data_IF_935359367413
#
_entry.id   IF_935359367413
#
_cell.length_a   1.000
_cell.length_b   1.000
_cell.length_c   1.000
_cell.angle_alpha   90.00
_cell.angle_beta   90.00
_cell.angle_gamma   90.00
#
_symmetry.space_group_name_H-M   'P 1'
#
loop_
_entity.id
_entity.type
_entity.pdbx_description
1 polymer ?
#
# COMPACT_ATOMS: atom_id res chain seq x y z
N UNK A 1 18.33 -5.47 -25.54
CA UNK A 1 17.15 -6.53 -25.32
C UNK A 1 16.32 -6.19 -24.33
N UNK A 2 15.33 -5.52 -24.10
CA UNK A 2 14.47 -5.29 -22.86
C UNK A 2 14.07 -6.27 -21.67
N UNK A 3 15.19 -6.47 -20.55
CA UNK A 3 14.95 -7.89 -19.65
C UNK A 3 13.74 -7.51 -18.74
N UNK A 4 12.84 -7.15 -18.83
CA UNK A 4 11.99 -6.08 -18.18
C UNK A 4 10.31 -7.04 -18.99
N UNK A 5 10.69 -7.48 -20.01
CA UNK A 5 9.60 -8.29 -21.54
C UNK A 5 9.04 -10.06 -21.45
N UNK A 6 10.55 -10.34 -21.15
CA UNK A 6 10.72 -11.51 -20.65
C UNK A 6 9.45 -12.43 -20.14
N UNK A 7 9.58 -12.27 -19.08
CA UNK A 7 8.44 -12.73 -17.90
C UNK A 7 6.68 -12.09 -18.69
N UNK A 8 6.68 -11.03 -18.99
CA UNK A 8 5.15 -10.67 -19.84
C UNK A 8 4.75 -11.55 -20.70
N UNK A 9 6.03 -11.64 -21.47
CA UNK A 9 5.64 -12.90 -22.61
C UNK A 9 5.64 -13.75 -22.58
N UNK A 10 6.08 -14.83 -21.68
CA UNK A 10 5.62 -15.73 -21.32
C UNK A 10 4.84 -16.24 -20.69
N UNK A 11 4.20 -14.86 -19.81
CA UNK A 11 2.80 -15.43 -19.10
C UNK A 11 1.62 -15.28 -20.51
N UNK A 12 2.10 -14.63 -21.46
CA UNK A 12 0.95 -14.51 -22.33
C UNK A 12 0.98 -16.02 -22.98
N UNK A 13 1.93 -16.50 -23.24
CA UNK A 13 2.44 -17.60 -23.71
C UNK A 13 1.95 -18.46 -23.28
N UNK A 14 1.85 -18.91 -22.17
CA UNK A 14 1.41 -19.75 -20.60
C UNK A 14 -0.04 -19.47 -20.56
N UNK A 15 -0.64 -18.46 -20.82
CA UNK A 15 -2.16 -18.43 -20.99
C UNK A 15 -2.41 -18.41 -21.98
N UNK A 16 -2.57 -18.45 -23.53
CA UNK A 16 -2.51 -18.65 -24.56
C UNK A 16 -2.72 -20.56 -24.88
N UNK A 17 -1.85 -21.07 -24.30
CA UNK A 17 -1.83 -22.49 -24.09
C UNK A 17 -2.58 -23.53 -23.66
N UNK A 18 -3.31 -22.40 -22.11
CA UNK A 18 -3.65 -22.88 -21.24
C UNK A 18 -5.24 -22.95 -21.94
N UNK A 19 -5.62 -21.98 -22.71
CA UNK A 19 -6.94 -21.59 -23.50
C UNK A 19 -6.70 -22.07 -24.52
N UNK A 20 -5.69 -22.73 -25.66
CA UNK A 20 -5.52 -24.12 -26.33
C UNK A 20 -6.04 -24.92 -26.03
N UNK A 21 -5.05 -25.56 -24.66
CA UNK A 21 -5.14 -26.89 -24.29
C UNK A 21 -6.75 -27.08 -23.71
N UNK A 22 -7.63 -26.03 -22.78
CA UNK A 22 -8.85 -26.13 -22.41
C UNK A 22 -9.90 -26.37 -23.49
N UNK A 23 -9.59 -25.51 -24.65
CA UNK A 23 -10.77 -25.40 -26.16
C UNK A 23 -10.09 -26.92 -26.90
N UNK A 24 -9.19 -27.42 -26.82
CA UNK A 24 -8.79 -28.50 -27.87
C UNK A 24 -9.27 -30.23 -26.77
N UNK A 25 -9.37 -29.98 -24.90
CA UNK A 25 -9.70 -30.67 -24.16
C UNK A 25 -11.15 -30.86 -24.21
N UNK A 26 -12.32 -29.82 -24.37
CA UNK A 26 -13.14 -29.70 -25.06
C UNK A 26 -13.80 -30.12 -26.56
N UNK A 27 -13.07 -30.67 -27.55
CA UNK A 27 -13.03 -30.92 -28.63
C UNK A 27 -12.89 -32.19 -28.58
N UNK A 28 -11.85 -32.52 -28.04
CA UNK A 28 -11.61 -34.11 -27.97
C UNK A 28 -12.34 -35.15 -27.16
N UNK A 29 -12.84 -34.20 -25.68
CA UNK A 29 -13.74 -34.89 -24.67
C UNK A 29 -15.37 -34.49 -25.70
N UNK A 30 -15.27 -34.38 -26.79
CA UNK A 30 -17.10 -34.02 -27.35
C UNK A 30 -17.74 -35.58 -27.19
N UNK A 31 -18.50 -35.35 -25.74
CA UNK A 31 -19.49 -37.19 -26.02
C UNK A 31 -20.85 -36.42 -26.98
N UNK A 32 -21.13 -37.24 -27.65
CA UNK A 32 -21.97 -37.23 -28.49
C UNK A 32 -23.43 -36.58 -27.84
N UNK A 33 -23.84 -37.49 -26.65
CA UNK A 33 -25.33 -36.95 -25.87
C UNK A 33 -24.79 -35.31 -25.40
N UNK A 34 -24.19 -34.43 -25.06
CA UNK A 34 -23.89 -32.68 -24.77
C UNK A 34 -24.86 -32.15 -25.78
N UNK A 35 -26.10 -31.86 -25.45
CA UNK A 35 -26.88 -30.76 -25.98
C UNK A 35 -26.27 -29.74 -26.26
N UNK A 36 -26.02 -29.03 -27.12
CA UNK A 36 -25.03 -28.13 -28.05
C UNK A 36 -25.08 -27.00 -27.38
N UNK A 37 -26.32 -26.84 -26.61
CA UNK A 37 -25.78 -25.19 -26.02
C UNK A 37 -25.49 -25.26 -24.03
N UNK A 38 -25.20 -26.43 -23.78
CA UNK A 38 -24.66 -26.72 -22.42
C UNK A 38 -22.72 -27.17 -22.64
N UNK A 39 -22.80 -27.11 -23.30
CA UNK A 39 -21.31 -27.33 -24.40
C UNK A 39 -20.49 -26.30 -24.64
N UNK A 40 -21.61 -25.21 -25.15
CA UNK A 40 -21.06 -23.34 -25.28
C UNK A 40 -20.78 -23.13 -24.36
N UNK A 41 -22.15 -23.25 -22.83
CA UNK A 41 -22.02 -22.41 -22.12
C UNK A 41 -20.60 -22.53 -21.31
N UNK A 42 -20.32 -23.85 -20.86
CA UNK A 42 -19.69 -24.46 -20.00
C UNK A 42 -18.09 -23.84 -20.21
N UNK A 43 -17.91 -23.91 -21.98
CA UNK A 43 -16.58 -23.66 -22.77
C UNK A 43 -16.52 -22.19 -22.86
N UNK A 44 -17.77 -21.14 -22.39
CA UNK A 44 -17.25 -19.97 -22.32
C UNK A 44 -17.25 -19.75 -20.63
N UNK A 45 -17.62 -20.18 -20.18
CA UNK A 45 -17.47 -19.97 -18.32
C UNK A 45 -15.99 -20.38 -17.69
N UNK A 46 -15.77 -21.34 -17.96
CA UNK A 46 -14.26 -21.65 -18.30
C UNK A 46 -13.01 -20.75 -18.64
N UNK A 47 -12.77 -20.52 -20.08
CA UNK A 47 -12.20 -19.84 -20.78
C UNK A 47 -12.96 -18.31 -20.27
N UNK A 48 -13.57 -17.75 -19.51
CA UNK A 48 -13.96 -16.46 -18.78
C UNK A 48 -13.45 -16.65 -17.33
N UNK A 49 -12.99 -17.87 -16.52
CA UNK A 49 -12.72 -17.96 -15.45
C UNK A 49 -11.12 -18.02 -15.64
N UNK A 50 -10.31 -18.65 -16.48
CA UNK A 50 -9.36 -18.69 -16.79
C UNK A 50 -8.76 -17.21 -17.15
N UNK A 51 -9.38 -16.39 -18.39
CA UNK A 51 -9.43 -15.19 -18.12
C UNK A 51 -8.99 -14.35 -17.32
N UNK A 52 -9.93 -14.47 -16.25
CA UNK A 52 -10.13 -13.98 -14.50
C UNK A 52 -8.88 -13.47 -14.05
N UNK A 53 -8.33 -14.96 -14.20
CA UNK A 53 -7.19 -15.86 -13.01
C UNK A 53 -6.24 -15.47 -13.87
N UNK A 54 -6.11 -15.33 -15.15
CA UNK A 54 -4.58 -14.54 -16.08
C UNK A 54 -4.88 -12.75 -15.63
N UNK A 55 -5.77 -12.21 -15.61
CA UNK A 55 -5.95 -10.93 -15.37
C UNK A 55 -5.60 -10.87 -13.87
N UNK A 56 -6.12 -11.06 -12.72
CA UNK A 56 -5.51 -11.08 -11.68
C UNK A 56 -4.15 -11.55 -11.11
N UNK A 57 -3.74 -12.26 -11.92
CA UNK A 57 -2.25 -12.77 -11.73
C UNK A 57 -1.25 -11.71 -12.32
N UNK A 58 -1.48 -11.60 -13.64
CA UNK A 58 -0.79 -9.87 -14.72
C UNK A 58 -1.18 -8.87 -13.34
N UNK A 59 -2.20 -8.56 -13.38
CA UNK A 59 -2.64 -7.38 -12.10
C UNK A 59 -1.62 -7.61 -11.08
N UNK A 60 -1.24 -8.66 -10.55
CA UNK A 60 -0.29 -8.30 -9.39
C UNK A 60 0.94 -8.61 -9.75
N UNK A 61 1.44 -9.01 -10.52
CA UNK A 61 3.01 -9.04 -11.10
C UNK A 61 3.33 -7.83 -11.54
N UNK A 62 2.58 -6.16 -11.76
CA UNK A 62 1.83 -5.16 -12.15
C UNK A 62 2.51 -4.25 -10.78
N UNK A 63 1.31 -4.57 -9.92
CA UNK A 63 1.38 -4.15 -8.75
C UNK A 63 2.51 -4.40 -7.38
N UNK A 64 3.06 -5.88 -7.44
CA UNK A 64 4.52 -6.10 -6.69
C UNK A 64 5.07 -5.79 -7.04
N UNK A 65 5.64 -5.09 -8.45
CA UNK A 65 6.73 -4.41 -8.85
C UNK A 65 7.07 -3.18 -8.07
N UNK A 66 5.43 -2.56 -7.66
CA UNK A 66 5.83 -0.78 -6.95
C UNK A 66 6.04 -1.50 -5.23
N UNK A 67 6.27 -2.52 -5.01
CA UNK A 67 6.85 -2.83 -3.45
C UNK A 67 5.45 -2.66 -2.65
N UNK A 68 5.00 -2.36 -2.95
CA UNK A 68 3.04 -2.64 -1.82
C UNK A 68 3.12 -4.30 -1.14
N UNK A 69 3.21 -4.55 0.08
CA UNK A 69 2.85 -5.93 1.06
C UNK A 69 2.06 -6.77 0.21
N UNK A 70 2.36 -8.16 0.28
CA UNK A 70 1.88 -9.42 0.40
C UNK A 70 0.53 -9.04 0.85
N UNK A 71 -0.33 -8.49 1.60
CA UNK A 71 -1.67 -9.84 2.19
C UNK A 71 -2.53 -8.98 1.09
N UNK A 72 -2.74 -8.25 0.08
CA UNK A 72 -3.58 -7.78 -0.84
C UNK A 72 -3.86 -8.66 -2.08
N UNK A 73 -2.54 -9.14 -2.23
CA UNK A 73 -2.91 -10.32 -3.50
C UNK A 73 -3.65 -11.44 -3.48
N UNK A 74 -3.29 -11.73 -2.34
CA UNK A 74 -3.29 -13.49 -2.17
C UNK A 74 -5.54 -13.41 -1.92
N UNK A 75 -6.12 -11.96 -1.88
CA UNK A 75 -7.63 -12.42 -1.96
C UNK A 75 -8.04 -12.40 -3.17
N UNK A 76 -7.16 -11.89 -4.52
CA UNK A 76 -7.56 -11.87 -5.59
C UNK A 76 -7.51 -12.82 -6.53
N UNK A 77 -6.47 -13.57 -6.16
CA UNK A 77 -6.22 -15.14 -6.89
C UNK A 77 -7.03 -16.14 -6.19
N UNK A 78 -7.39 -15.71 -4.73
CA UNK A 78 -8.49 -16.80 -3.95
C UNK A 78 -9.72 -16.91 -4.71
N UNK A 79 -9.95 -15.86 -4.78
CA UNK A 79 -11.41 -15.55 -5.17
C UNK A 79 -11.42 -16.38 -6.99
N UNK A 80 -10.89 -15.79 -7.58
CA UNK A 80 -10.55 -16.17 -9.15
C UNK A 80 -10.35 -17.44 -9.03
N UNK A 81 -9.98 -18.20 -8.47
CA UNK A 81 -9.60 -20.21 -7.68
C UNK A 81 -10.89 -20.39 -7.35
N UNK A 82 -11.36 -20.11 -6.58
CA UNK A 82 -12.92 -20.50 -6.10
C UNK A 82 -14.17 -20.26 -7.53
N UNK A 83 -13.73 -19.06 -7.74
CA UNK A 83 -14.67 -18.78 -9.46
C UNK A 83 -14.53 -20.02 -10.09
N UNK A 84 -13.10 -20.10 -10.70
CA UNK A 84 -12.42 -21.01 -11.61
C UNK A 84 -12.87 -22.78 -10.58
N UNK A 85 -13.15 -22.58 -9.80
CA UNK A 85 -13.49 -24.47 -9.02
C UNK A 85 -14.88 -24.68 -9.39
N UNK A 86 -16.23 -23.43 -8.87
CA UNK A 86 -17.34 -23.24 -9.07
C UNK A 86 -17.58 -23.47 -10.91
N UNK A 87 -17.11 -22.97 -11.71
CA UNK A 87 -17.72 -22.81 -12.93
C UNK A 87 -17.45 -24.95 -13.68
N UNK A 88 -16.11 -25.27 -13.13
CA UNK A 88 -16.02 -26.48 -13.46
C UNK A 88 -16.79 -27.69 -12.49
N UNK A 89 -17.01 -27.20 -11.27
CA UNK A 89 -18.19 -27.95 -10.36
C UNK A 89 -19.65 -27.88 -10.67
N UNK A 90 -19.91 -26.99 -11.71
CA UNK A 90 -21.47 -26.65 -12.08
C UNK A 90 -20.97 -27.56 -13.50
N UNK A 91 -20.00 -28.05 -14.28
CA UNK A 91 -20.25 -28.38 -15.56
C UNK A 91 -20.05 -29.75 -15.22
N UNK A 92 -19.30 -30.32 -14.14
CA UNK A 92 -19.26 -32.02 -13.52
C UNK A 92 -20.29 -32.28 -12.70
N UNK A 93 -21.10 -31.32 -11.78
CA UNK A 93 -22.47 -31.51 -11.04
C UNK A 93 -23.19 -31.24 -11.89
N UNK A 94 -24.11 -30.24 -12.09
CA UNK A 94 -25.26 -30.01 -12.61
C UNK A 94 -25.58 -29.87 -13.90
N UNK A 95 -24.66 -30.58 -14.67
CA UNK A 95 -24.94 -30.66 -16.27
C UNK A 95 -24.34 -32.59 -16.15
N UNK A 96 -23.73 -32.78 -15.93
CA UNK A 96 -23.33 -34.59 -15.88
C UNK A 96 -24.11 -35.67 -14.92
N UNK A 97 -24.17 -34.83 -13.90
CA UNK A 97 -24.92 -35.45 -13.10
C UNK A 97 -26.61 -35.50 -12.53
N UNK A 98 -27.04 -34.24 -12.75
CA UNK A 98 -28.30 -34.07 -13.02
C UNK A 98 -29.27 -33.12 -14.23
N UNK A 99 -28.51 -33.50 -15.08
CA UNK A 99 -29.25 -33.05 -16.42
C UNK A 99 -30.38 -31.96 -16.63
N UNK A 100 -30.04 -30.62 -15.88
CA UNK A 100 -30.92 -29.30 -15.58
C UNK A 100 -30.97 -28.69 -16.90
N UNK A 101 -32.12 -28.20 -17.40
CA UNK A 101 -32.74 -27.49 -18.23
C UNK A 101 -31.86 -26.77 -18.45
N UNK A 102 -31.01 -26.12 -19.66
CA UNK A 102 -30.49 -24.98 -20.40
C UNK A 102 -30.68 -23.31 -19.66
N UNK A 103 -31.54 -23.32 -19.27
CA UNK A 103 -32.06 -22.05 -18.92
C UNK A 103 -31.69 -22.00 -17.15
N UNK A 104 -31.78 -22.87 -16.81
CA UNK A 104 -31.41 -23.05 -15.41
C UNK A 104 -29.97 -22.85 -15.23
N UNK A 105 -29.36 -23.66 -16.41
CA UNK A 105 -28.14 -23.86 -16.61
C UNK A 105 -27.05 -22.38 -16.46
N UNK A 106 -27.53 -21.84 -17.52
CA UNK A 106 -27.39 -19.96 -17.85
C UNK A 106 -27.05 -19.56 -16.80
N UNK A 107 -28.59 -19.75 -15.72
CA UNK A 107 -28.67 -18.98 -14.85
C UNK A 107 -27.63 -18.63 -13.52
N UNK A 108 -27.59 -19.94 -13.51
CA UNK A 108 -26.74 -20.40 -12.50
C UNK A 108 -25.05 -19.51 -12.96
N UNK A 109 -24.78 -19.83 -14.11
CA UNK A 109 -23.68 -19.38 -14.44
C UNK A 109 -23.41 -17.83 -14.39
N UNK A 110 -24.60 -17.00 -14.94
CA UNK A 110 -24.63 -15.65 -14.73
C UNK A 110 -24.69 -15.52 -12.97
N UNK A 111 -25.45 -15.94 -12.38
CA UNK A 111 -25.17 -15.59 -10.57
C UNK A 111 -23.92 -15.18 -10.44
N UNK A 112 -23.03 -16.72 -10.51
CA UNK A 112 -21.94 -17.01 -9.94
C UNK A 112 -21.02 -16.55 -10.59
N UNK A 113 -20.97 -15.69 -11.82
CA UNK A 113 -19.90 -14.92 -12.48
C UNK A 113 -20.43 -13.44 -11.92
N UNK A 114 -21.85 -13.07 -11.34
CA UNK A 114 -21.95 -11.77 -10.53
C UNK A 114 -21.55 -12.01 -9.31
N UNK A 115 -21.93 -12.77 -8.71
CA UNK A 115 -20.87 -13.17 -7.04
C UNK A 115 -19.23 -12.84 -7.21
N UNK A 116 -18.46 -13.44 -8.24
CA UNK A 116 -17.25 -13.59 -8.37
C UNK A 116 -17.16 -12.12 -8.73
N UNK A 117 -17.93 -10.84 -9.63
CA UNK A 117 -17.57 -9.81 -10.34
C UNK A 117 -18.10 -8.78 -8.93
N UNK A 118 -18.54 -9.04 -7.88
CA UNK A 118 -19.18 -8.13 -6.56
C UNK A 118 -18.17 -8.49 -5.81
N UNK A 119 -17.67 -9.75 -4.86
CA UNK A 119 -16.47 -10.38 -5.17
C UNK A 119 -15.07 -9.32 -4.96
N UNK A 120 -14.65 -9.54 -6.16
CA UNK A 120 -13.24 -8.54 -6.70
C UNK A 120 -13.33 -6.94 -6.39
N UNK A 121 -15.30 -6.42 -6.89
CA UNK A 121 -15.05 -5.02 -6.52
C UNK A 121 -14.80 -4.76 -5.19
N UNK A 122 -15.59 -5.62 -4.04
CA UNK A 122 -15.34 -4.88 -3.10
C UNK A 122 -13.97 -5.67 -2.55
N UNK A 123 -13.18 -6.58 -2.91
CA UNK A 123 -11.82 -6.50 -2.86
C UNK A 123 -11.20 -5.27 -3.24
N UNK A 124 -11.16 -4.59 -4.45
CA UNK A 124 -10.38 -3.61 -4.78
C UNK A 124 -10.74 -2.46 -4.08
N UNK A 125 -12.32 -2.52 -3.25
CA UNK A 125 -12.10 -1.60 -2.81
C UNK A 125 -11.27 -1.05 -1.06
N UNK A 126 -11.23 -2.37 -0.78
CA UNK A 126 -10.65 -2.42 0.49
C UNK A 126 -9.19 -2.49 0.29
N UNK A 127 -8.86 -3.40 -0.90
CA UNK A 127 -7.42 -3.18 -0.99
C UNK A 127 -6.80 -1.14 -0.89
N UNK A 128 -7.77 -0.49 -1.67
CA UNK A 128 -7.21 0.55 -2.14
C UNK A 128 -7.56 1.88 -0.99
N UNK A 129 -8.52 0.90 0.38
CA UNK A 129 -8.48 1.98 1.44
C UNK A 129 -7.49 1.55 2.08
N UNK A 130 -7.16 0.13 2.58
CA UNK A 130 -5.91 0.10 2.73
C UNK A 130 -4.47 0.10 2.96
N UNK A 131 -4.63 0.78 1.30
CA UNK A 131 -3.12 1.29 0.68
C UNK A 131 -2.90 2.37 1.29
N UNK A 132 -4.01 3.27 1.06
CA UNK A 132 -4.37 4.61 0.95
C UNK A 132 -3.29 4.95 2.48
N UNK A 133 -4.05 4.20 3.58
CA UNK A 133 -3.99 4.15 5.06
C UNK A 133 -2.49 3.79 5.69
N UNK A 134 -1.64 2.79 4.72
CA UNK A 134 -0.60 2.57 4.75
C UNK A 134 0.69 3.56 4.05
N UNK A 135 0.25 4.19 3.22
CA UNK A 135 1.19 4.97 2.57
C UNK A 135 0.60 6.39 3.23
N UNK A 136 -0.18 6.26 3.75
CA UNK A 136 -0.60 7.96 4.78
C UNK A 136 0.59 7.68 6.27
N UNK A 137 0.36 6.63 6.47
CA UNK A 137 1.02 5.80 7.95
C UNK A 137 2.71 5.85 7.61
N UNK A 138 2.83 5.71 6.18
CA UNK A 138 4.44 5.57 5.72
C UNK A 138 5.18 7.44 5.79
N UNK A 139 4.09 8.24 5.63
CA UNK A 139 4.97 9.41 5.07
C UNK A 139 4.96 10.27 6.21
N UNK A 140 3.68 9.82 7.52
CA UNK A 140 3.61 10.46 8.53
C UNK A 140 4.76 9.59 9.69
N UNK A 141 5.42 8.72 9.28
CA UNK A 141 6.52 8.19 9.80
C UNK A 141 8.31 8.21 9.48
N UNK A 142 7.89 8.59 8.44
CA UNK A 142 9.15 9.34 7.14
C UNK A 142 9.32 10.64 8.06
N UNK A 143 8.63 11.84 8.06
CA UNK A 143 8.42 12.90 8.58
C UNK A 143 9.14 12.86 10.01
N UNK A 144 8.41 11.74 10.78
CA UNK A 144 8.87 11.93 12.25
C UNK A 144 10.63 11.46 12.19
N UNK A 145 10.86 10.53 11.64
CA UNK A 145 12.30 10.15 11.45
C UNK A 145 13.28 11.17 11.11
N UNK A 146 12.66 12.09 9.95
CA UNK A 146 13.26 13.55 9.55
C UNK A 146 13.89 14.29 10.53
N UNK A 147 12.50 14.84 11.46
CA UNK A 147 12.45 15.35 12.55
C UNK A 147 13.47 14.70 13.54
N UNK A 148 13.87 13.99 13.80
CA UNK A 148 14.40 13.22 14.63
C UNK A 148 16.45 13.12 14.07
N UNK A 149 16.22 12.75 12.87
CA UNK A 149 17.74 13.38 12.16
C UNK A 149 18.43 14.72 12.05
N UNK A 150 17.14 15.69 11.58
CA UNK A 150 17.06 16.98 11.92
C UNK A 150 18.03 17.92 13.55
N UNK A 151 16.94 16.87 14.43
CA UNK A 151 17.49 16.94 15.15
C UNK A 151 18.47 16.51 16.43
N UNK A 152 19.20 15.56 15.74
CA UNK A 152 20.55 14.95 16.03
C UNK A 152 21.48 15.54 15.39
N UNK A 153 21.05 16.27 14.26
CA UNK A 153 22.21 16.98 13.71
C UNK A 153 22.49 18.06 13.90
N UNK A 154 21.69 18.56 15.07
CA UNK A 154 21.98 20.09 15.78
C UNK A 154 22.79 19.34 16.79
N UNK A 155 21.92 18.67 17.54
CA UNK A 155 22.90 18.20 18.75
C UNK A 155 24.30 18.19 18.28
N UNK A 156 24.41 17.28 17.07
CA UNK A 156 25.87 17.12 16.85
C UNK A 156 26.64 18.89 16.66
N UNK A 157 26.09 19.77 15.70
CA UNK A 157 26.66 20.96 15.32
C UNK A 157 27.08 21.54 16.80
N UNK A 158 26.20 21.32 17.83
CA UNK A 158 26.13 22.11 19.35
C UNK A 158 27.70 21.28 19.69
N UNK A 159 27.49 20.20 19.53
CA UNK A 159 28.91 18.70 20.43
C UNK A 159 30.45 19.76 20.11
N UNK A 160 30.14 20.46 18.65
CA UNK A 160 31.49 20.49 18.04
C UNK A 160 32.22 21.95 19.38
N UNK A 161 31.44 23.01 19.80
CA UNK A 161 31.95 24.17 20.55
C UNK A 161 31.68 24.17 22.00
N UNK A 162 32.81 24.37 22.49
CA UNK A 162 32.64 23.97 23.88
C UNK A 162 32.66 25.89 24.10
N UNK A 163 31.04 26.19 23.74
CA UNK A 163 31.01 27.93 24.19
C UNK A 163 30.19 27.74 25.50
N UNK A 164 30.41 28.41 26.78
CA UNK A 164 29.38 28.38 27.86
C UNK A 164 28.02 28.83 27.67
N UNK A 165 28.02 30.01 26.60
CA UNK A 165 26.32 30.66 26.35
C UNK A 165 25.35 29.30 25.51
N UNK A 166 26.12 28.27 24.84
CA UNK A 166 25.30 27.23 24.65
C UNK A 166 24.95 26.15 24.78
N UNK A 167 25.44 25.75 26.59
CA UNK A 167 25.22 25.05 27.01
C UNK A 167 23.62 24.79 27.71
N UNK A 168 22.98 26.06 27.66
CA UNK A 168 21.38 26.28 27.72
C UNK A 168 21.03 25.62 26.54
N UNK A 169 21.25 26.01 25.35
CA UNK A 169 20.99 25.45 24.20
C UNK A 169 20.81 24.17 23.92
N UNK A 170 22.17 23.36 24.35
CA UNK A 170 22.34 22.08 24.28
C UNK A 170 21.27 21.08 25.28
N UNK A 171 21.32 21.50 26.47
CA UNK A 171 20.22 21.38 27.15
C UNK A 171 18.85 20.93 26.36
N UNK A 172 18.39 22.04 25.98
CA UNK A 172 17.10 22.54 25.04
C UNK A 172 17.01 21.53 24.30
N UNK A 173 17.91 21.14 23.28
CA UNK A 173 17.68 19.93 21.85
C UNK A 173 17.81 19.31 22.83
N UNK A 174 18.92 18.36 23.58
CA UNK A 174 18.42 17.18 24.14
C UNK A 174 17.23 16.57 25.07
N UNK A 175 16.43 17.84 25.86
CA UNK A 175 15.11 17.66 26.07
C UNK A 175 13.91 17.20 25.12
N UNK A 176 13.95 17.92 23.58
CA UNK A 176 13.74 18.21 22.86
C UNK A 176 13.79 16.82 21.62
N UNK A 177 14.79 16.21 21.68
CA UNK A 177 15.11 14.84 21.20
C UNK A 177 14.87 13.76 21.89
N UNK A 178 13.98 14.05 23.43
CA UNK A 178 13.53 12.95 24.55
C UNK A 178 12.41 12.96 23.90
N UNK A 179 11.65 14.34 23.92
CA UNK A 179 10.32 14.06 23.56
C UNK A 179 9.91 13.76 21.99
N UNK A 180 10.59 13.72 21.30
CA UNK A 180 10.86 13.32 20.02
C UNK A 180 10.87 11.81 19.98
N UNK A 181 11.48 11.31 21.33
CA UNK A 181 11.70 9.86 20.96
C UNK A 181 10.53 9.07 21.44
N UNK A 182 9.89 9.90 22.38
CA UNK A 182 9.20 9.62 23.36
C UNK A 182 7.54 9.70 22.82
N UNK A 183 7.65 10.14 21.63
CA UNK A 183 5.84 10.33 20.72
C UNK A 183 6.08 9.71 20.02
N UNK A 184 4.46 9.30 19.97
CA UNK A 184 4.01 8.33 18.71
C UNK A 184 4.10 8.80 17.38
N UNK A 185 5.14 7.92 16.65
CA UNK A 185 5.11 8.43 15.02
C UNK A 185 4.17 8.05 14.00
N UNK A 186 3.17 7.11 14.86
CA UNK A 186 1.32 7.39 13.70
C UNK A 186 1.36 8.71 14.22
N UNK A 187 0.29 9.05 13.67
CA UNK A 187 0.10 10.62 13.57
C UNK A 187 -1.15 10.60 11.89
N UNK A 188 -2.52 11.78 13.01
CA UNK A 188 -3.64 11.47 12.21
C UNK A 188 -3.65 12.35 10.81
N UNK A 189 -3.90 11.62 9.51
CA UNK A 189 -3.66 12.28 8.30
C UNK A 189 -3.81 14.12 8.57
N UNK A 190 -5.37 14.64 9.05
CA UNK A 190 -5.14 15.98 9.51
C UNK A 190 -4.39 16.60 10.09
N UNK A 191 -3.56 15.98 10.54
CA UNK A 191 -2.09 17.07 11.71
C UNK A 191 -0.90 16.80 10.65
N UNK A 192 -1.20 16.17 9.41
CA UNK A 192 0.64 16.26 8.46
C UNK A 192 0.78 17.89 8.04
N UNK A 193 -0.31 18.90 8.09
CA UNK A 193 0.40 20.69 7.99
C UNK A 193 1.40 21.18 9.45
N UNK A 194 0.81 20.56 10.63
CA UNK A 194 1.62 20.91 11.55
C UNK A 194 2.84 20.13 11.86
N UNK A 195 3.20 18.68 11.48
CA UNK A 195 3.58 18.20 11.52
C UNK A 195 5.10 18.93 10.40
N UNK A 196 4.30 19.18 9.38
CA UNK A 196 5.44 19.34 8.22
C UNK A 196 5.94 20.80 9.16
N UNK A 197 5.18 21.84 9.24
CA UNK A 197 5.54 23.16 9.71
C UNK A 197 6.63 23.11 11.07
N UNK A 198 6.52 22.08 12.26
CA UNK A 198 7.21 21.48 13.05
C UNK A 198 8.68 21.21 12.65
N UNK A 199 9.10 20.12 11.63
CA UNK A 199 10.24 19.78 10.97
C UNK A 199 10.67 21.18 9.82
N UNK A 200 9.99 22.19 9.26
CA UNK A 200 10.66 23.50 8.87
C UNK A 200 11.31 24.10 10.26
N UNK A 201 10.77 24.13 11.36
CA UNK A 201 11.30 25.01 12.47
C UNK A 201 12.51 24.21 13.14
N UNK A 202 12.64 23.08 13.16
CA UNK A 202 13.71 22.15 13.39
C UNK A 202 14.54 22.59 12.39
N UNK A 203 14.59 22.25 11.19
CA UNK A 203 15.45 22.52 9.84
C UNK A 203 15.91 24.12 9.80
N UNK A 204 14.93 24.87 10.30
CA UNK A 204 15.23 26.36 10.76
C UNK A 204 16.40 26.58 11.88
N UNK A 205 16.11 26.20 12.91
CA UNK A 205 17.40 25.91 14.42
C UNK A 205 18.36 25.39 14.07
N UNK A 206 18.02 24.28 12.93
CA UNK A 206 20.31 23.04 12.19
C UNK A 206 20.34 24.22 11.56
N UNK A 207 19.64 25.53 11.06
CA UNK A 207 20.47 26.66 9.82
C UNK A 207 20.80 27.09 10.64
N UNK A 208 19.99 28.03 11.75
CA UNK A 208 20.68 29.22 13.06
C UNK A 208 21.73 28.53 13.85
N UNK A 209 21.75 27.37 14.16
CA UNK A 209 22.55 26.78 14.73
C UNK A 209 24.01 26.03 14.13
N UNK A 210 24.08 25.41 13.28
CA UNK A 210 25.14 26.21 12.16
C UNK A 210 25.85 27.13 11.82
N UNK A 211 24.88 28.82 11.31
CA UNK A 211 25.65 29.47 10.95
C UNK A 211 25.89 30.55 12.38
N UNK A 212 25.90 29.55 13.85
CA UNK A 212 26.48 30.26 14.81
C UNK A 212 28.18 30.38 14.88
N UNK A 213 28.48 30.03 14.02
CA UNK A 213 30.05 29.88 13.82
C UNK A 213 30.43 31.16 13.31
N UNK A 214 29.79 32.08 12.81
CA UNK A 214 30.00 33.08 12.05
C UNK A 214 29.54 34.50 13.60
N UNK A 215 31.00 34.80 13.88
CA UNK A 215 30.66 35.69 15.28
C UNK A 215 30.46 37.34 14.94
N UNK A 216 30.15 37.51 13.71
CA UNK A 216 29.38 38.83 13.29
C UNK A 216 27.86 38.87 14.10
N UNK A 217 27.18 37.47 14.28
CA UNK A 217 25.58 37.85 14.49
C UNK A 217 25.51 37.02 15.54
N UNK A 218 25.90 36.36 16.26
CA UNK A 218 25.99 35.29 16.90
C UNK A 218 25.36 35.71 18.17
N UNK A 219 24.98 36.45 18.97
CA UNK A 219 24.04 36.79 19.91
C UNK A 219 22.60 37.00 19.72
N UNK A 220 22.07 37.26 18.23
CA UNK A 220 20.71 37.27 17.95
C UNK A 220 20.52 36.34 16.94
N UNK A 221 21.48 35.40 16.89
CA UNK A 221 21.24 34.04 16.17
C UNK A 221 20.83 32.76 17.63
N UNK A 222 21.34 33.15 18.02
CA UNK A 222 21.32 32.46 19.63
C UNK A 222 20.25 32.68 20.41
N UNK A 223 19.70 33.59 20.45
CA UNK A 223 18.65 34.42 21.13
C UNK A 223 16.90 33.89 20.04
N UNK A 224 17.19 33.87 18.89
CA UNK A 224 16.30 33.28 18.18
C UNK A 224 16.28 31.36 17.81
N UNK A 225 17.31 30.69 17.84
CA UNK A 225 17.73 29.72 18.66
C UNK A 225 16.71 29.14 19.59
N UNK A 226 16.72 29.96 20.87
CA UNK A 226 16.42 29.57 21.91
C UNK A 226 14.93 29.94 22.02
N UNK A 227 14.20 31.22 20.54
CA UNK A 227 13.04 31.01 20.84
C UNK A 227 12.50 29.65 20.09
N UNK A 228 13.02 29.15 18.76
CA UNK A 228 12.49 28.26 17.72
C UNK A 228 12.98 27.36 18.91
N UNK A 229 13.44 26.59 19.70
CA UNK A 229 13.38 25.61 20.68
C UNK A 229 11.68 25.76 21.60
N UNK A 230 11.95 26.99 22.07
CA UNK A 230 10.69 26.72 22.71
C UNK A 230 9.25 27.03 22.22
N UNK A 231 9.34 27.17 20.87
CA UNK A 231 8.42 27.22 19.97
C UNK A 231 7.89 25.69 19.34
N UNK A 232 9.11 24.66 19.12
CA UNK A 232 8.86 23.95 18.48
C UNK A 232 8.73 22.86 19.82
N UNK A 233 8.71 23.29 20.90
CA UNK A 233 8.67 22.46 22.68
C UNK A 233 7.41 22.51 22.62
N UNK A 234 6.99 23.69 22.52
CA UNK A 234 4.74 24.18 22.69
C UNK A 234 4.38 23.36 21.13
N UNK A 235 4.82 23.37 20.41
CA UNK A 235 4.29 22.97 19.18
C UNK A 235 4.22 21.46 19.27
N UNK A 236 5.15 20.59 19.37
CA UNK A 236 5.19 19.14 19.73
C UNK A 236 4.43 18.99 21.20
N UNK A 237 4.15 19.72 22.11
CA UNK A 237 3.07 19.24 23.15
C UNK A 237 1.62 19.51 23.01
N UNK A 238 1.63 20.42 21.75
CA UNK A 238 0.07 20.74 21.17
C UNK A 238 -0.09 19.38 20.38
N UNK A 239 0.73 19.24 19.85
CA UNK A 239 1.18 17.71 18.68
C UNK A 239 0.10 16.71 19.61
N UNK A 240 1.01 16.43 20.61
CA UNK A 240 0.86 15.13 21.07
C UNK A 240 -0.65 15.19 22.30
N UNK A 241 -0.87 16.44 22.63
CA UNK A 241 -2.46 16.54 22.99
C UNK A 241 -3.22 15.91 22.01
N UNK A 242 -3.18 16.66 20.67
CA UNK A 242 -3.98 16.88 19.84
C UNK A 242 -4.42 15.43 19.08
N UNK A 243 -3.31 14.79 19.31
CA UNK A 243 -2.94 13.26 19.01
C UNK A 243 -4.02 12.14 19.91
N UNK A 244 -4.20 13.14 21.09
CA UNK A 244 -4.74 12.00 22.12
C UNK A 244 -6.74 12.05 22.17
N UNK A 245 -6.48 13.71 21.42
CA UNK A 245 -7.93 13.71 20.98
C UNK A 245 -8.66 13.02 20.05
N UNK A 246 -7.62 12.66 19.07
CA UNK A 246 -7.77 12.36 17.79
C UNK A 246 -7.79 10.57 17.42
N UNK A 247 -7.72 10.02 18.50
CA UNK A 247 -7.49 8.51 18.73
C UNK A 247 -8.84 8.47 19.70
#
# INVERSE_FOLDING_TARGET
>A
MNMNRLPAVAAKLMFGLIVLVTVAAFFLCRVEDWGTGHWWTSLISIVLAEAACYYCAVGEVKQNRRGDGLPASLTFVTISVLYGAAAIFHTAFFWLTLRISLTSFVVIEVITAAVWAIGMGLAHHFTNVVRNQEDDQRVQMQLMKQMKLALDSVSYALEEEEIEEREALKAGVRELIEKVKYSDPVSHPSMIHMEENLLWQIKELERCVRGLSDQAEEKGKVEMSRKLLRDISADLGRRNSQLITLK
#
